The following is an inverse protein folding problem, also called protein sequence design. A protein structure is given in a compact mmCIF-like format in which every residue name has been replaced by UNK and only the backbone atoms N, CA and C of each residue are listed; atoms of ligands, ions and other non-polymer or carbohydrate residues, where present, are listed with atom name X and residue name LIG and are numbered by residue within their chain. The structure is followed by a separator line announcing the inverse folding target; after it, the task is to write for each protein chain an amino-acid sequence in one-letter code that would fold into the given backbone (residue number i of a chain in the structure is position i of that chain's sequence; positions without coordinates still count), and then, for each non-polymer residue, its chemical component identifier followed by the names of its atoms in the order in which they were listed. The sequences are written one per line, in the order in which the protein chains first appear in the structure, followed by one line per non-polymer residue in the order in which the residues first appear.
data_IF_474915624934
#
_entry.id   IF_474915624934
#
_cell.length_a   1.000
_cell.length_b   1.000
_cell.length_c   1.000
_cell.angle_alpha   90.00
_cell.angle_beta   90.00
_cell.angle_gamma   90.00
#
_symmetry.space_group_name_H-M   'P 1'
#
loop_
_entity.id
_entity.type
_entity.pdbx_description
1 polymer ?
#
# COMPACT_ATOMS: atom_id res chain seq x y z
N UNK A 1 -37.50 41.10 -39.21
CA UNK A 1 -38.40 40.88 -37.58
C UNK A 1 -38.45 38.86 -37.77
N UNK A 2 -38.06 37.99 -38.88
CA UNK A 2 -38.28 37.14 -38.34
C UNK A 2 -36.83 36.64 -37.93
N UNK A 3 -35.67 36.74 -38.93
CA UNK A 3 -34.51 36.93 -38.53
C UNK A 3 -33.83 37.12 -36.98
N UNK A 4 -34.42 38.47 -36.68
CA UNK A 4 -33.69 38.62 -34.96
C UNK A 4 -34.38 37.78 -34.27
N UNK A 5 -35.66 37.24 -34.09
CA UNK A 5 -37.07 36.20 -33.50
C UNK A 5 -35.89 34.88 -34.01
N UNK A 6 -35.72 34.68 -34.58
CA UNK A 6 -34.98 33.34 -34.48
C UNK A 6 -33.78 33.42 -33.71
N UNK A 7 -33.11 34.19 -34.11
CA UNK A 7 -31.76 34.30 -33.20
C UNK A 7 -31.89 34.87 -31.55
N UNK A 8 -33.14 35.24 -30.94
CA UNK A 8 -33.36 35.65 -30.08
C UNK A 8 -33.57 34.55 -28.88
N UNK A 9 -34.64 33.41 -30.04
CA UNK A 9 -34.73 32.02 -29.79
C UNK A 9 -33.49 31.65 -28.99
N UNK A 10 -32.92 31.18 -30.48
CA UNK A 10 -31.79 30.18 -29.90
C UNK A 10 -30.41 30.65 -29.11
N UNK A 11 -30.43 32.28 -28.75
CA UNK A 11 -29.75 32.42 -27.62
C UNK A 11 -30.08 32.00 -26.82
N UNK A 12 -31.65 32.68 -26.21
CA UNK A 12 -32.50 31.66 -24.99
C UNK A 12 -32.44 30.15 -24.86
N UNK A 13 -32.57 29.56 -25.60
CA UNK A 13 -32.42 28.20 -25.87
C UNK A 13 -30.64 27.63 -25.72
N UNK A 14 -29.93 28.33 -26.08
CA UNK A 14 -28.69 27.87 -25.77
C UNK A 14 -28.20 28.47 -23.91
N UNK A 15 -28.45 29.09 -23.51
CA UNK A 15 -28.79 30.04 -22.01
C UNK A 15 -29.57 29.10 -21.35
N UNK A 16 -30.21 28.24 -21.62
CA UNK A 16 -31.12 27.82 -20.77
C UNK A 16 -30.11 26.15 -20.54
N UNK A 17 -29.40 26.05 -21.71
CA UNK A 17 -28.98 24.66 -21.79
C UNK A 17 -27.78 24.73 -21.11
N UNK A 18 -26.82 25.70 -21.21
CA UNK A 18 -25.48 26.05 -20.71
C UNK A 18 -26.47 26.43 -18.88
N UNK A 19 -26.93 27.28 -18.50
CA UNK A 19 -27.57 27.21 -16.89
C UNK A 19 -28.08 25.47 -16.52
N UNK A 20 -28.85 25.06 -17.18
CA UNK A 20 -29.55 23.61 -17.22
C UNK A 20 -28.17 22.65 -16.78
N UNK A 21 -27.12 22.93 -18.17
CA UNK A 21 -26.30 21.56 -18.03
C UNK A 21 -24.60 21.92 -16.34
N UNK A 22 -24.86 23.54 -16.23
CA UNK A 22 -24.02 23.70 -15.18
C UNK A 22 -24.49 23.19 -13.99
N UNK A 23 -25.95 23.91 -13.67
CA UNK A 23 -26.81 22.71 -12.58
C UNK A 23 -26.74 21.12 -12.29
N UNK A 24 -26.78 20.41 -13.01
CA UNK A 24 -26.74 19.11 -13.68
C UNK A 24 -25.23 18.70 -13.71
N UNK A 25 -24.07 19.21 -13.30
CA UNK A 25 -22.66 19.11 -13.14
C UNK A 25 -22.69 19.37 -11.74
N UNK A 26 -23.29 20.44 -11.07
CA UNK A 26 -22.77 21.02 -9.86
C UNK A 26 -23.80 20.00 -8.43
N UNK A 27 -24.90 19.31 -9.34
CA UNK A 27 -25.65 18.14 -8.77
C UNK A 27 -24.99 16.91 -8.96
N UNK A 28 -24.68 16.54 -9.45
CA UNK A 28 -23.71 15.46 -9.53
C UNK A 28 -22.37 15.34 -8.82
N UNK A 29 -21.75 16.41 -8.72
CA UNK A 29 -20.89 16.38 -8.20
C UNK A 29 -21.23 16.82 -6.39
N UNK A 30 -22.10 17.19 -6.28
CA UNK A 30 -22.79 17.47 -4.86
C UNK A 30 -23.07 15.98 -4.00
N UNK A 31 -23.60 15.33 -5.49
CA UNK A 31 -24.31 13.50 -5.50
C UNK A 31 -22.84 12.75 -5.02
N UNK A 32 -22.10 12.75 -5.50
CA UNK A 32 -20.73 12.11 -5.51
C UNK A 32 -20.21 12.68 -4.27
N UNK A 33 -20.21 13.72 -3.89
CA UNK A 33 -19.30 14.18 -2.83
C UNK A 33 -19.97 13.77 -1.61
N UNK A 34 -21.16 13.54 -1.51
CA UNK A 34 -22.49 13.17 -0.13
C UNK A 34 -22.06 11.83 -0.66
N UNK A 35 -21.84 11.03 -1.49
CA UNK A 35 -21.70 9.44 -1.66
C UNK A 35 -20.24 9.21 -0.92
N UNK A 36 -19.50 9.72 -1.18
CA UNK A 36 -18.37 9.77 -0.71
C UNK A 36 -18.07 10.17 0.94
N UNK A 37 -19.12 11.17 1.36
CA UNK A 37 -18.67 11.52 2.69
C UNK A 37 -20.11 10.74 3.42
N UNK A 38 -20.78 10.03 3.27
CA UNK A 38 -21.99 9.11 4.11
C UNK A 38 -22.03 8.02 3.67
N UNK A 39 -21.28 6.89 3.27
CA UNK A 39 -21.83 6.00 2.63
C UNK A 39 -20.13 4.86 3.06
N UNK A 40 -19.16 5.51 3.56
CA UNK A 40 -17.85 4.50 3.32
C UNK A 40 -16.55 4.49 4.69
N UNK A 41 -17.27 5.66 5.55
CA UNK A 41 -16.38 5.60 6.48
C UNK A 41 -16.42 5.05 7.92
N UNK A 42 -17.88 4.06 8.10
CA UNK A 42 -18.19 3.57 9.00
C UNK A 42 -17.56 2.43 9.40
N UNK A 43 -17.17 1.43 8.14
CA UNK A 43 -16.99 0.06 8.52
C UNK A 43 -15.37 0.00 7.73
N UNK A 44 -14.95 0.77 6.92
CA UNK A 44 -13.52 0.28 6.87
C UNK A 44 -11.88 -0.47 7.74
N UNK A 45 -11.67 -0.91 7.76
CA UNK A 45 -10.42 -1.46 8.32
C UNK A 45 -9.29 -0.62 8.51
N UNK A 46 -9.13 -0.52 9.67
CA UNK A 46 -7.56 0.44 10.27
C UNK A 46 -6.65 -0.51 9.13
N UNK A 47 -5.88 0.41 8.05
CA UNK A 47 -4.50 -0.67 7.18
C UNK A 47 -2.60 0.11 8.43
N UNK A 48 -2.44 -1.07 8.86
CA UNK A 48 -1.34 -1.04 9.46
C UNK A 48 -0.04 -1.12 8.27
N UNK A 49 0.87 -0.37 7.97
CA UNK A 49 1.63 -0.36 6.90
C UNK A 49 3.40 -0.17 8.11
N UNK A 50 4.11 -1.52 7.76
CA UNK A 50 5.10 -1.79 8.64
C UNK A 50 6.33 -1.34 7.14
N UNK A 51 6.45 -0.22 7.18
CA UNK A 51 8.18 0.31 6.68
C UNK A 51 9.34 -0.81 6.93
N UNK A 52 9.72 -1.66 6.37
CA UNK A 52 10.73 -2.56 7.24
C UNK A 52 11.94 -1.85 6.89
N UNK A 53 12.55 -2.07 8.74
CA UNK A 53 14.24 -1.75 8.89
C UNK A 53 13.93 -0.18 9.35
N UNK A 54 15.27 0.41 9.42
CA UNK A 54 15.28 1.77 9.80
C UNK A 54 16.75 2.11 10.72
N UNK A 55 17.27 3.63 10.48
CA UNK A 55 18.14 4.42 11.22
C UNK A 55 19.31 3.48 11.19
N UNK A 56 19.57 2.75 12.09
CA UNK A 56 20.98 2.13 12.06
C UNK A 56 20.90 0.37 11.33
N UNK A 57 19.49 -0.13 11.23
CA UNK A 57 19.57 -1.00 10.49
C UNK A 57 18.83 -0.53 9.21
N UNK A 58 19.76 -0.83 8.26
CA UNK A 58 19.28 -0.41 6.85
C UNK A 58 18.69 -1.30 6.00
N UNK A 59 19.02 -2.69 6.79
CA UNK A 59 18.36 -4.13 5.94
C UNK A 59 19.10 -4.32 5.13
N UNK A 60 19.14 -5.22 3.61
CA UNK A 60 19.67 -5.30 2.58
C UNK A 60 20.18 -4.16 1.86
N UNK A 61 21.66 -4.00 1.49
CA UNK A 61 22.38 -2.51 0.93
C UNK A 61 22.97 -3.36 -0.18
N UNK A 62 22.74 -2.88 -1.47
CA UNK A 62 23.71 -2.77 -2.49
C UNK A 62 23.69 -1.65 -3.61
N UNK A 63 25.09 -1.17 -3.60
CA UNK A 63 25.68 -0.14 -4.59
C UNK A 63 24.91 0.92 -3.91
N UNK A 64 25.31 1.14 -2.06
CA UNK A 64 24.95 2.10 -1.76
C UNK A 64 23.85 2.85 -1.98
N UNK A 65 22.53 1.47 -2.01
CA UNK A 65 21.13 1.65 -2.07
C UNK A 65 20.82 0.68 -0.59
N UNK A 66 19.76 1.65 0.13
CA UNK A 66 19.14 1.01 1.13
C UNK A 66 17.80 0.75 1.67
N UNK A 67 17.50 -0.49 1.78
CA UNK A 67 16.51 -1.38 1.80
C UNK A 67 15.60 -0.28 2.20
N UNK A 68 15.92 0.20 4.13
CA UNK A 68 15.24 0.93 4.61
C UNK A 68 14.84 2.11 4.00
N UNK A 69 14.53 2.52 3.18
CA UNK A 69 14.85 3.79 2.48
C UNK A 69 13.88 4.02 1.22
N UNK A 70 14.07 2.80 0.64
CA UNK A 70 13.21 2.22 -0.51
C UNK A 70 11.34 1.71 0.24
N UNK A 71 11.85 1.21 1.45
CA UNK A 71 10.30 0.73 2.27
C UNK A 71 9.67 1.62 2.72
N UNK A 72 10.48 2.85 3.44
CA UNK A 72 9.44 3.91 3.43
C UNK A 72 9.01 5.02 2.47
N UNK A 73 10.09 4.62 1.40
CA UNK A 73 8.85 5.62 0.08
C UNK A 73 7.90 5.22 -0.21
N UNK A 74 7.84 3.30 -0.56
CA UNK A 74 6.76 3.13 -1.26
C UNK A 74 5.39 3.13 0.07
N UNK A 75 5.79 2.70 1.94
CA UNK A 75 4.72 3.00 2.57
C UNK A 75 4.09 4.13 2.44
N UNK A 76 4.52 5.39 2.40
CA UNK A 76 4.38 6.42 2.08
C UNK A 76 3.16 7.23 1.18
N UNK A 77 3.91 6.46 -0.03
CA UNK A 77 2.84 6.71 -1.13
C UNK A 77 1.83 6.22 -0.94
N UNK A 78 1.66 4.46 -0.62
CA UNK A 78 0.41 3.70 0.11
C UNK A 78 0.15 4.28 0.90
N UNK A 79 0.37 4.86 1.98
CA UNK A 79 -0.59 5.87 3.25
C UNK A 79 -1.16 6.71 2.24
N UNK A 80 -0.61 7.73 1.71
CA UNK A 80 -1.02 9.04 0.89
C UNK A 80 -2.47 8.13 -0.01
N UNK A 81 -2.47 6.97 -0.61
CA UNK A 81 -3.31 6.91 -1.47
C UNK A 81 -4.54 5.84 -0.80
N UNK A 82 -4.32 5.24 0.27
CA UNK A 82 -5.13 4.80 1.12
C UNK A 82 -6.15 6.19 2.20
N UNK A 83 -5.45 6.70 2.69
CA UNK A 83 -5.59 7.91 3.00
C UNK A 83 -6.53 8.70 2.41
N UNK A 84 -6.62 8.71 0.71
CA UNK A 84 -7.73 9.54 -0.12
C UNK A 84 -8.41 8.65 -0.34
N UNK A 85 -8.37 7.40 -0.05
CA UNK A 85 -9.71 6.34 -0.61
C UNK A 85 -10.75 5.93 1.00
N UNK A 86 -9.74 6.65 1.73
CA UNK A 86 -11.05 6.90 3.11
C UNK A 86 -10.58 5.88 3.96
N UNK A 87 -9.39 5.29 4.05
CA UNK A 87 -8.79 4.86 5.26
C UNK A 87 -8.41 5.07 6.37
N UNK A 88 -8.44 4.64 7.40
CA UNK A 88 -7.29 4.97 8.62
C UNK A 88 -5.75 4.20 8.24
N UNK A 89 -5.02 5.03 8.34
CA UNK A 89 -3.62 4.05 8.46
C UNK A 89 -3.14 4.56 9.51
N UNK A 90 -2.35 3.36 10.06
CA UNK A 90 -1.16 3.23 10.92
C UNK A 90 0.07 3.10 10.64
N UNK A 91 1.28 3.99 10.62
CA UNK A 91 2.63 3.59 9.98
C UNK A 91 3.22 2.95 11.23
N UNK A 92 3.86 2.59 11.14
CA UNK A 92 5.13 1.35 12.24
C UNK A 92 6.07 2.44 12.45
N UNK A 93 6.65 3.59 11.04
CA UNK A 93 7.78 4.48 11.15
C UNK A 93 7.39 5.50 10.23
N UNK A 94 7.75 6.39 10.43
CA UNK A 94 7.18 8.05 9.46
C UNK A 94 8.41 8.64 8.98
N UNK A 95 9.56 8.24 9.30
CA UNK A 95 11.20 8.70 9.53
C UNK A 95 11.97 7.26 9.36
N UNK A 96 13.21 7.49 8.92
CA UNK A 96 14.31 6.18 8.76
C UNK A 96 14.82 6.25 10.29
N UNK A 97 14.13 5.79 11.25
CA UNK A 97 14.13 5.80 12.62
C UNK A 97 13.92 4.13 12.44
N UNK A 98 14.84 3.55 13.80
CA UNK A 98 14.38 2.58 14.49
C UNK A 98 13.62 2.43 15.43
N UNK A 99 13.03 1.52 15.59
CA UNK A 99 11.76 1.43 16.61
C UNK A 99 12.54 0.65 18.15
N UNK A 100 13.20 0.74 18.41
CA UNK A 100 14.07 0.18 19.60
C UNK A 100 13.92 0.28 21.09
N UNK A 101 13.38 0.31 21.83
CA UNK A 101 13.23 1.02 23.37
C UNK A 101 15.18 1.44 23.56
N UNK A 102 14.96 2.77 24.08
CA UNK A 102 16.26 3.29 24.74
C UNK A 102 17.23 2.50 25.52
N UNK A 103 16.81 1.74 26.38
CA UNK A 103 17.28 0.32 27.19
C UNK A 103 17.97 -0.50 26.36
N UNK A 104 17.86 -0.78 24.99
CA UNK A 104 18.32 -1.49 24.23
C UNK A 104 19.95 -1.37 23.55
N UNK A 105 21.07 -1.76 24.41
CA UNK A 105 22.09 -0.85 24.34
C UNK A 105 22.75 -1.99 23.22
N UNK A 106 22.57 -3.06 22.78
CA UNK A 106 23.90 -4.12 21.37
C UNK A 106 22.90 -3.69 20.29
N UNK A 107 23.02 -4.14 19.19
CA UNK A 107 22.65 -3.93 18.15
C UNK A 107 21.41 -5.27 17.91
N UNK A 108 22.14 -6.55 18.50
CA UNK A 108 20.82 -7.79 18.79
C UNK A 108 19.76 -6.79 19.21
N UNK A 109 19.74 -6.72 20.90
CA UNK A 109 18.84 -5.87 21.71
C UNK A 109 17.62 -4.87 20.72
N UNK A 110 18.80 -4.32 19.90
CA UNK A 110 17.82 -2.95 19.26
C UNK A 110 17.14 -3.72 18.07
N UNK A 111 17.97 -4.78 17.28
CA UNK A 111 16.48 -5.29 16.47
C UNK A 111 15.66 -6.32 16.58
N UNK A 112 16.06 -6.93 18.00
CA UNK A 112 14.56 -7.55 18.43
C UNK A 112 13.95 -6.57 19.11
N UNK A 113 13.86 -5.31 19.90
CA UNK A 113 13.08 -4.43 20.40
C UNK A 113 12.64 -3.90 19.40
N UNK A 114 13.19 -3.82 18.41
CA UNK A 114 12.42 -3.07 17.06
C UNK A 114 11.40 -4.06 16.49
N UNK A 115 11.27 -5.19 16.34
CA UNK A 115 10.78 -6.59 15.83
C UNK A 115 9.60 -6.55 16.58
N UNK A 116 9.76 -6.42 18.12
CA UNK A 116 8.40 -6.55 19.08
C UNK A 116 7.32 -5.29 19.23
N UNK A 117 8.21 -3.98 19.02
CA UNK A 117 7.60 -2.46 18.95
C UNK A 117 6.69 -2.45 17.66
N UNK A 118 7.41 -2.77 16.24
CA UNK A 118 6.19 -3.01 15.43
C UNK A 118 5.26 -4.25 15.17
N UNK A 119 5.25 -5.83 16.19
CA UNK A 119 4.72 -6.35 16.54
C UNK A 119 3.13 -6.25 17.22
N UNK A 120 3.86 -5.13 18.45
CA UNK A 120 3.01 -4.35 19.25
C UNK A 120 1.95 -3.42 18.36
N UNK A 121 2.40 -2.47 17.25
CA UNK A 121 1.52 -2.21 16.72
C UNK A 121 0.31 -2.41 15.98
N UNK A 122 0.97 -3.79 14.70
CA UNK A 122 0.39 -4.56 14.07
C UNK A 122 -0.65 -4.80 14.63
N UNK A 123 -0.37 -5.75 16.46
CA UNK A 123 -1.40 -6.60 16.55
C UNK A 123 -2.28 -6.17 17.66
N UNK A 124 -1.88 -4.98 17.91
CA UNK A 124 -2.23 -4.25 19.05
C UNK A 124 -3.61 -3.31 18.29
N UNK A 125 -3.70 -3.31 17.35
CA UNK A 125 -4.83 -2.13 16.37
C UNK A 125 -5.72 -3.05 15.68
N UNK A 126 -6.94 -3.70 16.71
CA UNK A 126 -7.71 -4.31 16.75
C UNK A 126 -8.83 -4.56 15.23
N UNK A 127 -9.09 -5.67 14.57
CA UNK A 127 -9.32 -5.85 12.88
C UNK A 127 -8.88 -4.74 12.20
N UNK A 128 -7.21 -4.61 12.29
CA UNK A 128 -6.36 -4.28 11.35
C UNK A 128 -6.18 -5.01 10.37
N UNK A 129 -5.92 -4.47 9.34
CA UNK A 129 -4.69 -5.58 7.85
C UNK A 129 -3.73 -4.65 8.07
N UNK A 130 -2.77 -5.77 7.73
CA UNK A 130 -1.54 -5.32 7.99
C UNK A 130 -0.27 -5.43 6.88
N UNK A 131 0.21 -4.61 6.21
CA UNK A 131 1.07 -5.32 5.22
C UNK A 131 2.49 -4.20 5.55
N UNK A 132 3.62 -5.18 5.96
CA UNK A 132 4.91 -5.26 5.94
C UNK A 132 5.89 -4.84 4.17
N UNK A 133 6.28 -4.11 3.99
CA UNK A 133 6.87 -3.14 3.04
C UNK A 133 8.65 -3.65 3.36
N UNK A 134 9.10 -4.50 2.16
CA UNK A 134 10.57 -5.21 2.31
C UNK A 134 11.02 -5.10 0.40
N UNK A 135 12.23 -5.25 0.66
CA UNK A 135 13.38 -5.59 -0.75
C UNK A 135 14.06 -6.76 -0.46
N UNK A 136 14.16 -7.88 -1.22
CA UNK A 136 14.46 -8.81 -1.03
C UNK A 136 15.90 -9.11 -0.97
N UNK A 137 17.04 -9.22 -0.58
CA UNK A 137 18.05 -9.68 -1.40
C UNK A 137 18.68 -11.56 -1.61
N UNK A 138 19.60 -11.92 -2.29
CA UNK A 138 19.54 -13.42 -2.66
C UNK A 138 21.33 -13.41 -3.26
N UNK A 139 21.58 -14.43 -3.00
CA UNK A 139 23.32 -14.54 -3.84
C UNK A 139 23.33 -14.57 -4.82
N UNK A 140 22.04 -15.32 -5.79
CA UNK A 140 22.05 -15.25 -7.10
C UNK A 140 21.68 -14.13 -8.04
N UNK A 141 22.14 -13.26 -9.00
CA UNK A 141 21.68 -11.73 -8.71
C UNK A 141 20.60 -11.80 -10.06
N UNK A 142 20.81 -13.20 -10.88
CA UNK A 142 19.48 -13.55 -12.10
C UNK A 142 18.36 -13.77 -11.26
N UNK A 143 18.05 -13.87 -10.00
CA UNK A 143 16.94 -13.50 -9.06
C UNK A 143 15.88 -12.98 -9.30
N UNK A 144 14.72 -12.48 -9.20
CA UNK A 144 14.09 -11.00 -9.15
C UNK A 144 12.36 -11.06 -9.08
N UNK A 145 11.95 -10.35 -8.59
CA UNK A 145 10.51 -9.83 -8.84
C UNK A 145 10.30 -10.05 -7.25
N UNK A 146 8.81 -9.24 -7.18
CA UNK A 146 8.17 -9.45 -5.81
C UNK A 146 7.71 -10.86 -5.52
N UNK A 147 7.86 -10.93 -3.93
CA UNK A 147 7.13 -12.27 -3.58
C UNK A 147 6.55 -11.78 -1.88
N UNK A 148 5.25 -12.43 -1.95
CA UNK A 148 4.22 -12.00 -0.98
C UNK A 148 4.60 -13.51 -0.16
N UNK A 149 4.59 -12.77 1.28
CA UNK A 149 4.35 -13.87 2.42
C UNK A 149 3.15 -13.70 2.81
N UNK A 150 2.52 -14.15 3.86
CA UNK A 150 1.48 -14.30 4.31
C UNK A 150 1.43 -14.93 6.02
N UNK A 151 0.63 -14.49 7.00
CA UNK A 151 0.72 -14.52 8.27
C UNK A 151 -0.12 -16.16 8.40
N UNK A 152 0.22 -16.42 9.52
CA UNK A 152 -1.16 -17.50 10.11
C UNK A 152 -2.92 -16.68 10.29
N UNK A 153 -3.23 -15.61 10.13
CA UNK A 153 -4.36 -15.26 10.82
C UNK A 153 -5.16 -15.42 9.65
N UNK A 154 -6.83 -15.52 9.77
CA UNK A 154 -7.46 -15.58 8.77
C UNK A 154 -7.35 -14.74 7.91
N UNK A 155 -7.27 -14.97 6.71
CA UNK A 155 -7.26 -13.59 5.36
C UNK A 155 -6.18 -13.53 5.31
N UNK A 156 -5.17 -13.82 5.76
CA UNK A 156 -3.43 -13.26 5.42
C UNK A 156 -3.08 -14.42 4.02
N UNK A 157 -3.57 -15.13 3.64
CA UNK A 157 -3.35 -15.82 2.50
C UNK A 157 -3.82 -15.14 1.29
N UNK A 158 -5.54 -14.81 1.30
CA UNK A 158 -6.04 -13.89 0.21
C UNK A 158 -5.59 -12.50 0.15
N UNK A 159 -5.35 -12.07 1.21
CA UNK A 159 -4.77 -11.06 0.61
C UNK A 159 -3.34 -10.81 0.08
N UNK A 160 -2.59 -12.30 0.42
CA UNK A 160 -1.16 -11.96 -0.22
C UNK A 160 -1.46 -12.49 -1.74
N UNK A 161 -2.46 -13.53 -1.97
CA UNK A 161 -3.12 -13.65 -3.53
C UNK A 161 -3.18 -12.68 -4.70
N UNK A 162 -3.85 -11.91 -4.08
CA UNK A 162 -4.25 -10.45 -4.69
C UNK A 162 -3.40 -9.65 -5.01
N UNK A 163 -2.48 -9.46 -3.97
CA UNK A 163 -1.07 -8.43 -4.26
C UNK A 163 -0.09 -9.15 -4.88
N UNK A 164 -0.30 -10.49 -4.82
CA UNK A 164 1.18 -11.35 -5.44
C UNK A 164 0.59 -11.23 -6.84
N UNK A 165 -0.36 -11.31 -7.30
CA UNK A 165 -1.49 -11.57 -8.37
C UNK A 165 -1.69 -10.01 -9.43
N UNK A 166 -1.78 -9.03 -8.35
CA UNK A 166 -1.45 -7.49 -9.56
C UNK A 166 -0.58 -6.89 -9.31
N UNK A 167 0.46 -7.23 -8.80
CA UNK A 167 2.26 -7.09 -9.01
C UNK A 167 2.52 -7.79 -10.45
N UNK A 168 2.46 -9.21 -9.79
CA UNK A 168 3.05 -9.74 -11.42
C UNK A 168 2.40 -9.41 -12.62
N UNK A 169 0.61 -9.55 -12.48
CA UNK A 169 -0.33 -8.75 -13.76
C UNK A 169 -0.08 -7.66 -14.82
N UNK A 170 0.64 -6.79 -13.49
CA UNK A 170 0.61 -5.32 -14.02
C UNK A 170 1.37 -4.47 -13.85
N UNK A 171 3.12 -5.15 -13.41
CA UNK A 171 4.12 -4.50 -12.79
C UNK A 171 5.20 -5.08 -13.66
N UNK A 172 5.00 -6.38 -13.04
CA UNK A 172 6.22 -7.41 -13.22
C UNK A 172 5.48 -8.94 -14.02
N UNK A 173 5.49 -8.34 -15.40
CA UNK A 173 4.49 -9.24 -15.95
C UNK A 173 5.57 -10.97 -16.25
N UNK A 174 6.55 -11.06 -16.50
CA UNK A 174 7.59 -12.37 -16.40
C UNK A 174 7.83 -12.76 -15.22
N UNK A 175 7.30 -12.19 -13.48
CA UNK A 175 7.06 -12.96 -12.27
C UNK A 175 6.86 -13.73 -12.20
N UNK A 176 7.12 -15.07 -12.04
CA UNK A 176 6.07 -16.25 -11.93
C UNK A 176 6.25 -16.70 -10.57
N UNK A 177 6.47 -15.80 -9.37
CA UNK A 177 6.35 -16.42 -7.97
C UNK A 177 5.26 -16.83 -7.12
N UNK A 178 5.12 -17.52 -6.64
CA UNK A 178 3.99 -17.61 -6.13
C UNK A 178 4.01 -17.42 -4.32
N UNK A 179 2.60 -16.96 -3.71
CA UNK A 179 2.85 -16.55 -2.39
C UNK A 179 3.38 -17.57 -1.05
N UNK A 180 3.95 -17.57 -0.19
CA UNK A 180 4.83 -18.71 0.62
C UNK A 180 3.90 -18.23 2.05
N UNK A 181 3.65 -19.32 2.87
CA UNK A 181 3.52 -19.10 4.57
C UNK A 181 4.99 -18.43 5.07
N UNK A 182 4.47 -17.33 6.14
CA UNK A 182 5.60 -17.11 6.85
C UNK A 182 5.79 -18.22 7.70
N UNK A 183 7.94 -18.28 7.25
CA UNK A 183 8.30 -18.79 8.75
C UNK A 183 8.99 -18.23 9.66
N UNK A 184 9.53 -19.05 11.12
CA UNK A 184 10.16 -18.35 12.00
C UNK A 184 11.13 -16.99 12.02
N UNK A 185 11.60 -17.37 10.41
CA UNK A 185 12.39 -16.01 10.49
C UNK A 185 11.76 -14.65 10.16
N UNK A 186 10.56 -14.76 9.42
CA UNK A 186 9.61 -13.34 9.43
C UNK A 186 8.73 -13.48 10.85
N UNK A 187 9.07 -12.86 11.77
CA UNK A 187 9.00 -12.48 13.28
C UNK A 187 7.49 -11.81 13.42
N UNK A 188 7.42 -10.88 12.64
CA UNK A 188 6.20 -10.20 12.86
C UNK A 188 4.75 -11.38 12.62
N UNK A 189 5.25 -11.64 11.11
CA UNK A 189 3.82 -12.23 10.76
C UNK A 189 3.89 -13.46 11.37
N UNK A 190 4.86 -14.19 11.75
CA UNK A 190 4.46 -15.70 12.67
C UNK A 190 3.90 -15.16 14.19
N UNK A 191 4.27 -14.00 14.84
CA UNK A 191 3.69 -13.89 15.80
C UNK A 191 2.42 -12.69 16.17
N UNK A 192 1.83 -12.11 15.25
CA UNK A 192 0.92 -11.53 14.50
C UNK A 192 -0.28 -13.26 14.12
N UNK A 193 -1.27 -13.06 15.11
CA UNK A 193 -2.21 -14.22 14.76
C UNK A 193 -3.73 -13.50 15.19
N UNK A 194 -4.17 -12.34 15.56
CA UNK A 194 -5.15 -11.82 15.83
C UNK A 194 -5.49 -11.18 14.39
N UNK A 195 -4.90 -10.34 13.64
CA UNK A 195 -5.20 -9.72 12.03
C UNK A 195 -4.62 -10.42 11.13
N UNK A 196 -5.40 -10.37 9.71
CA UNK A 196 -4.85 -10.19 8.65
C UNK A 196 -3.40 -9.74 8.17
N UNK A 197 -2.38 -10.58 7.98
CA UNK A 197 -1.01 -9.53 7.57
C UNK A 197 0.15 -10.58 6.48
N UNK A 198 0.52 -9.31 5.87
CA UNK A 198 1.26 -9.99 4.58
C UNK A 198 2.73 -9.20 4.78
N UNK A 199 3.97 -9.80 4.37
CA UNK A 199 5.02 -9.20 3.88
C UNK A 199 5.49 -9.08 2.38
N UNK A 200 5.51 -7.55 1.81
CA UNK A 200 5.41 -7.54 0.09
C UNK A 200 7.13 -7.30 0.07
N UNK A 201 7.81 -8.55 -0.14
CA UNK A 201 9.09 -8.33 -0.89
C UNK A 201 9.15 -8.09 -2.17
N UNK A 202 8.84 -6.63 -2.50
CA UNK A 202 8.60 -6.15 -3.64
C UNK A 202 9.33 -6.18 -5.17
N UNK A 203 11.16 -6.71 -4.61
CA UNK A 203 11.98 -7.26 -5.57
C UNK A 203 13.14 -7.46 -4.90
N UNK A 204 14.50 -7.79 -5.72
CA UNK A 204 15.51 -8.05 -5.22
C UNK A 204 16.69 -7.01 -5.67
N UNK A 205 17.20 -6.44 -4.52
CA UNK A 205 18.16 -5.40 -4.40
C UNK A 205 19.95 -6.18 -4.95
N UNK A 206 20.08 -7.69 -4.98
CA UNK A 206 20.96 -8.26 -5.64
C UNK A 206 20.82 -8.68 -7.21
N UNK A 207 19.54 -8.12 -7.56
CA UNK A 207 19.50 -8.04 -9.16
C UNK A 207 19.28 -6.82 -9.09
N UNK A 208 20.88 -6.35 -10.57
CA UNK A 208 20.65 -5.16 -11.37
C UNK A 208 19.41 -4.38 -11.29
N UNK A 209 18.19 -5.08 -12.08
CA UNK A 209 17.29 -4.95 -12.82
C UNK A 209 16.05 -4.11 -12.10
N UNK A 210 15.81 -5.09 -10.78
CA UNK A 210 15.17 -4.94 -9.69
C UNK A 210 15.62 -3.60 -9.35
N UNK A 211 16.94 -3.71 -8.44
CA UNK A 211 17.55 -2.85 -7.98
C UNK A 211 17.49 -1.14 -8.51
N UNK A 212 17.03 -1.09 -10.00
CA UNK A 212 17.28 -0.11 -10.48
C UNK A 212 15.93 0.55 -10.75
N UNK A 213 14.56 -0.71 -10.72
CA UNK A 213 13.63 0.01 -10.99
C UNK A 213 12.97 0.30 -9.56
N UNK A 214 13.43 -0.26 -8.74
CA UNK A 214 13.10 0.23 -7.32
C UNK A 214 13.31 1.43 -6.41
N UNK A 215 14.65 2.08 -7.37
CA UNK A 215 15.01 3.58 -7.02
C UNK A 215 13.87 4.49 -7.60
N UNK A 216 13.38 4.36 -9.10
CA UNK A 216 12.07 5.03 -9.26
C UNK A 216 11.05 5.57 -9.09
N UNK A 217 11.08 6.49 -8.54
CA UNK A 217 9.83 6.66 -7.55
C UNK A 217 8.46 6.27 -8.62
N UNK A 218 8.55 6.48 -9.79
CA UNK A 218 7.19 6.05 -10.73
C UNK A 218 6.93 4.17 -10.37
N UNK A 219 8.04 3.67 -9.83
CA UNK A 219 8.10 2.13 -10.13
C UNK A 219 7.27 2.10 -8.63
N UNK A 220 8.13 2.89 -7.42
CA UNK A 220 7.56 2.84 -6.31
C UNK A 220 6.17 3.27 -6.12
N UNK A 221 5.70 4.11 -6.86
CA UNK A 221 4.38 4.78 -6.77
C UNK A 221 3.17 3.53 -7.47
N UNK A 222 3.22 3.04 -8.69
CA UNK A 222 3.11 1.88 -9.05
C UNK A 222 2.82 0.73 -8.24
N UNK A 223 4.16 0.11 -7.88
CA UNK A 223 3.98 -0.94 -6.62
C UNK A 223 2.75 0.02 -5.20
N UNK A 224 3.07 0.73 -4.68
CA UNK A 224 2.04 1.55 -3.91
C UNK A 224 0.76 1.25 -4.49
N UNK A 225 0.18 1.94 -5.50
CA UNK A 225 -0.84 1.79 -6.63
C UNK A 225 -1.36 0.30 -6.04
N UNK A 226 -0.92 -0.79 -6.73
CA UNK A 226 -1.08 -2.08 -6.58
C UNK A 226 -1.46 -2.51 -5.25
N UNK A 227 -0.52 -2.39 -4.19
CA UNK A 227 -1.17 -2.51 -3.15
C UNK A 227 -2.05 -2.05 -2.44
N UNK A 228 -2.52 -0.42 -2.60
CA UNK A 228 -3.30 0.07 -2.40
C UNK A 228 -4.70 -0.72 -3.10
N UNK A 229 -5.32 -1.04 -3.89
CA UNK A 229 -5.80 -1.40 -4.72
C UNK A 229 -6.35 -2.82 -4.67
N UNK A 230 -4.92 -3.92 -4.19
CA UNK A 230 -5.31 -4.85 -3.50
C UNK A 230 -5.66 -4.69 -2.58
N UNK A 231 -5.84 -3.96 -1.40
CA UNK A 231 -6.55 -4.11 -0.49
C UNK A 231 -7.97 -3.30 -0.52
N UNK A 232 -8.02 -2.70 -1.50
CA UNK A 232 -9.62 -2.74 -1.45
C UNK A 232 -10.26 -3.66 -1.99
N UNK A 233 -9.60 -4.53 -3.13
CA UNK A 233 -10.14 -5.51 -3.55
C UNK A 233 -10.58 -7.13 -2.48
N UNK A 234 -9.89 -6.70 -1.60
CA UNK A 234 -9.67 -7.67 -0.29
C UNK A 234 -10.95 -7.07 0.74
N UNK A 235 -11.19 -6.29 0.58
CA UNK A 235 -12.56 -5.90 1.45
C UNK A 235 -13.48 -5.75 0.91
N UNK A 236 -13.77 -5.79 -0.59
CA UNK A 236 -15.08 -5.66 -1.29
C UNK A 236 -15.22 -7.25 -2.03
N UNK A 237 -14.46 -8.06 -2.23
CA UNK A 237 -14.57 -9.57 -2.56
C UNK A 237 -15.55 -10.41 -1.42
N UNK A 238 -16.22 -10.96 -1.39
CA UNK A 238 -16.74 -11.66 -0.37
C UNK A 238 -15.79 -12.71 0.68
N UNK A 239 -15.37 -13.24 1.25
CA UNK A 239 -14.77 -14.14 2.07
C UNK A 239 -15.35 -15.69 1.17
N UNK A 240 -14.17 -16.03 0.51
CA UNK A 240 -15.10 -17.47 -0.85
C UNK A 240 -14.70 -18.49 0.85
#
# INVERSE_FOLDING_TARGET
MKQLWYRAVLIFAFSIAVVGGGYFLTALDDRMALRVQSGAVENKPVIVLDAGHGGMDGGAVSGGIRESEINLAIAEKARKMLTLLGYRVVMTRETDTLLADENAKTVRQQKRSDLENRLKIMAGTPGAVGVSIHQNHFSQSYVHGAQVFYGKAEGSERLAELIQKNIAGHLQTDNRRRIKEADSSLYILCNNTGNPAVMVECGFLSNPQDAENLQREQYQGTLAFLIAASLMEYETAPAG
#
